data_IF_554401519878
#
_entry.id   IF_554401519878
#
_cell.length_a   1.000
_cell.length_b   1.000
_cell.length_c   1.000
_cell.angle_alpha   90.00
_cell.angle_beta   90.00
_cell.angle_gamma   90.00
#
_symmetry.space_group_name_H-M   'P 1'
#
loop_
_entity.id
_entity.type
_entity.pdbx_description
1 polymer ?
#
# COMPACT_ATOMS: atom_id res chain seq x y z
N UNK A 1 5.54 -9.50 -2.69
CA UNK A 1 5.82 -8.14 -1.65
C UNK A 1 5.12 -7.47 -1.13
N UNK A 2 5.38 -7.12 -0.15
CA UNK A 2 3.93 -5.90 1.01
C UNK A 2 4.99 -4.65 0.88
N UNK A 3 3.86 -3.57 0.56
CA UNK A 3 4.26 -2.12 0.80
C UNK A 3 3.53 -1.75 1.99
N UNK A 4 4.21 -0.87 3.03
CA UNK A 4 3.18 -0.70 3.37
C UNK A 4 3.51 0.97 4.15
N UNK A 5 3.08 2.33 4.50
CA UNK A 5 2.60 3.37 4.19
C UNK A 5 2.45 3.58 5.73
N UNK A 6 2.84 4.30 6.38
CA UNK A 6 2.55 5.07 7.82
C UNK A 6 2.03 6.52 7.13
N UNK A 7 0.96 6.84 7.44
CA UNK A 7 0.34 8.49 7.46
C UNK A 7 -0.82 8.87 9.11
N UNK A 8 -1.02 9.79 8.96
CA UNK A 8 -1.81 10.29 9.62
C UNK A 8 -3.04 11.12 9.10
N UNK A 9 -4.59 10.90 10.30
CA UNK A 9 -5.72 10.63 9.96
C UNK A 9 -6.23 12.61 10.34
N UNK A 10 -7.09 12.97 9.94
CA UNK A 10 -7.26 14.53 10.30
C UNK A 10 -7.34 14.95 11.38
N UNK A 11 -7.62 13.68 12.67
CA UNK A 11 -7.21 14.07 13.74
C UNK A 11 -6.33 13.69 14.65
N UNK A 12 -4.87 13.38 13.54
CA UNK A 12 -3.61 13.83 14.15
C UNK A 12 -3.23 12.00 14.73
N UNK A 13 -3.97 11.11 14.99
CA UNK A 13 -3.75 9.58 14.86
C UNK A 13 -3.30 8.81 13.89
N UNK A 14 -2.24 7.51 14.02
CA UNK A 14 -1.29 6.99 12.96
C UNK A 14 -2.25 6.31 12.14
N UNK A 15 -2.27 6.02 10.81
CA UNK A 15 -3.04 4.94 10.10
C UNK A 15 -1.65 4.28 8.99
N UNK A 16 -1.93 2.59 8.89
CA UNK A 16 -1.06 1.98 8.08
C UNK A 16 -2.10 1.89 6.90
N UNK A 17 -1.31 2.11 5.86
CA UNK A 17 -1.55 2.13 4.74
C UNK A 17 -0.58 0.75 3.63
N UNK A 18 -1.47 -0.39 2.92
CA UNK A 18 -1.11 -1.59 3.06
C UNK A 18 -1.25 -2.01 1.16
N UNK A 19 -0.45 -2.33 0.49
CA UNK A 19 -0.60 -3.26 -0.88
C UNK A 19 0.35 -4.44 -0.58
N UNK A 20 -0.40 -5.57 -2.09
CA UNK A 20 0.42 -6.77 -1.51
C UNK A 20 0.49 -6.68 -3.64
N UNK A 21 1.67 -7.20 -3.77
CA UNK A 21 2.07 -6.99 -5.66
C UNK A 21 3.36 -8.51 -5.48
N UNK A 22 3.68 -8.21 -6.61
CA UNK A 22 5.10 -9.00 -7.22
C UNK A 22 6.03 -7.89 -7.60
N UNK A 23 7.21 -8.48 -7.63
CA UNK A 23 8.34 -8.35 -7.89
C UNK A 23 8.46 -9.20 -8.84
N UNK A 24 8.41 -8.24 -10.60
CA UNK A 24 8.33 -9.13 -11.55
C UNK A 24 10.10 -9.19 -12.38
N UNK A 25 10.25 -9.98 -13.00
CA UNK A 25 12.01 -9.56 -13.70
C UNK A 25 11.19 -8.77 -14.94
N UNK A 26 12.97 -8.10 -15.56
CA UNK A 26 13.09 -7.24 -16.31
C UNK A 26 14.20 -6.46 -16.82
N UNK A 27 14.29 -5.73 -17.40
CA UNK A 27 15.46 -4.60 -17.99
C UNK A 27 15.27 -3.46 -16.69
N UNK A 28 16.32 -3.56 -15.82
CA UNK A 28 16.91 -2.23 -15.07
C UNK A 28 17.13 -1.41 -15.13
N UNK A 29 16.35 -0.28 -15.47
CA UNK A 29 16.16 1.32 -15.95
C UNK A 29 17.94 1.51 -15.23
N UNK A 30 18.82 1.85 -15.95
CA UNK A 30 20.25 2.45 -15.88
C UNK A 30 20.57 4.05 -15.33
N UNK A 31 19.94 4.38 -13.65
CA UNK A 31 19.65 4.93 -12.98
C UNK A 31 20.66 5.11 -11.53
N UNK A 32 21.30 3.83 -11.39
CA UNK A 32 22.43 3.64 -10.63
C UNK A 32 21.84 3.04 -9.30
N UNK A 33 20.56 3.16 -9.36
CA UNK A 33 19.79 2.85 -8.04
C UNK A 33 19.34 1.40 -8.03
N UNK A 34 19.31 0.74 -6.82
CA UNK A 34 18.30 -0.62 -6.61
C UNK A 34 16.66 -0.45 -7.08
N UNK A 35 15.91 -0.99 -7.96
CA UNK A 35 15.14 -1.12 -8.31
C UNK A 35 14.23 -2.18 -8.63
N UNK A 36 12.87 -2.27 -7.98
CA UNK A 36 12.04 -3.78 -8.56
C UNK A 36 10.80 -2.85 -9.31
N UNK A 37 10.82 -4.17 -10.31
CA UNK A 37 9.52 -3.75 -11.02
C UNK A 37 8.30 -4.24 -10.49
N UNK A 38 7.54 -3.76 -10.17
CA UNK A 38 6.02 -3.92 -9.19
C UNK A 38 5.20 -4.08 -10.08
N UNK A 39 4.45 -5.24 -9.86
CA UNK A 39 2.73 -5.07 -10.44
C UNK A 39 1.91 -5.14 -8.90
N UNK A 40 0.91 -4.35 -9.23
CA UNK A 40 -0.40 -4.95 -8.10
C UNK A 40 -1.17 -4.90 -8.93
N UNK A 41 -2.26 -6.17 -8.08
CA UNK A 41 -3.76 -6.03 -8.78
C UNK A 41 -4.65 -4.52 -8.83
N UNK A 42 -5.89 -4.44 -9.22
CA UNK A 42 -6.33 -5.39 -10.46
C UNK A 42 -5.64 -4.98 -11.70
N UNK A 43 -4.50 -3.58 -11.82
CA UNK A 43 -4.05 -2.89 -12.79
C UNK A 43 -3.19 -1.58 -11.80
N UNK A 44 -2.24 -1.32 -12.57
CA UNK A 44 -1.38 0.16 -12.01
C UNK A 44 -2.25 1.20 -11.71
N UNK A 45 -3.35 1.51 -12.81
CA UNK A 45 -3.98 2.64 -12.78
C UNK A 45 -5.26 2.65 -11.75
N UNK A 46 -5.44 1.32 -11.33
CA UNK A 46 -6.59 1.38 -10.80
C UNK A 46 -5.94 1.25 -8.98
N UNK A 47 -4.74 0.63 -8.91
CA UNK A 47 -3.70 0.57 -7.73
C UNK A 47 -3.46 2.00 -7.37
N UNK A 48 -2.55 2.30 -8.31
CA UNK A 48 -2.46 4.00 -7.70
C UNK A 48 -3.56 4.76 -7.26
N UNK A 49 -4.49 4.58 -7.97
CA UNK A 49 -5.38 5.73 -7.67
C UNK A 49 -6.03 5.26 -6.30
N UNK A 50 -6.20 3.99 -6.24
CA UNK A 50 -6.83 3.39 -4.37
C UNK A 50 -5.65 4.11 -3.48
N UNK A 51 -4.33 3.43 -3.96
CA UNK A 51 -3.55 3.76 -3.21
C UNK A 51 -3.47 5.11 -2.78
N UNK A 52 -3.56 5.99 -4.21
CA UNK A 52 -3.58 7.45 -3.00
C UNK A 52 -4.45 8.07 -2.77
N UNK A 53 -6.05 7.13 -3.14
CA UNK A 53 -6.95 7.50 -1.72
C UNK A 53 -6.90 7.34 -0.56
N UNK A 54 -6.20 7.02 -0.26
CA UNK A 54 -5.88 6.71 1.12
C UNK A 54 -4.89 7.93 2.37
N UNK A 55 -4.50 8.48 1.12
CA UNK A 55 -3.46 9.47 1.58
C UNK A 55 -2.49 9.02 2.07
N UNK A 56 -1.31 8.21 1.08
CA UNK A 56 0.30 7.55 2.02
C UNK A 56 0.97 8.45 1.61
N UNK A 57 2.08 8.40 2.70
CA UNK A 57 3.46 9.44 1.82
C UNK A 57 4.50 9.03 0.75
N UNK A 58 4.93 9.78 0.57
CA UNK A 58 5.98 9.21 -1.03
C UNK A 58 6.62 8.31 -0.18
N UNK A 59 7.16 7.96 0.46
CA UNK A 59 7.78 6.73 1.39
C UNK A 59 7.02 5.83 1.80
N UNK A 60 7.77 4.59 1.49
CA UNK A 60 6.77 3.25 2.29
C UNK A 60 8.28 2.10 2.36
N UNK A 61 7.82 1.18 3.54
CA UNK A 61 8.79 0.36 3.69
C UNK A 61 8.01 -0.99 2.46
N UNK A 62 9.04 -1.14 1.76
CA UNK A 62 9.25 -2.79 1.10
C UNK A 62 9.61 -4.00 1.61
N UNK A 63 8.80 -4.93 1.87
CA UNK A 63 8.61 -6.08 2.44
C UNK A 63 8.78 -7.72 1.30
N UNK A 64 9.26 -8.28 1.94
CA UNK A 64 9.43 -9.68 0.90
C UNK A 64 8.20 -10.13 1.41
N UNK A 65 7.79 -11.03 0.65
CA UNK A 65 6.66 -12.35 1.06
C UNK A 65 5.28 -11.01 0.75
N UNK A 66 4.04 -11.96 0.96
CA UNK A 66 2.71 -11.58 1.18
C UNK A 66 2.19 -11.66 2.78
N UNK A 67 2.37 -10.58 3.30
CA UNK A 67 2.42 -10.46 4.80
C UNK A 67 1.44 -9.28 5.66
N UNK A 68 0.78 -8.93 4.46
CA UNK A 68 -0.70 -7.55 4.88
C UNK A 68 -1.17 -8.34 6.07
N UNK A 69 -1.71 -9.61 6.31
CA UNK A 69 -2.18 -9.90 7.18
C UNK A 69 -1.56 -10.10 8.92
N UNK A 70 0.01 -9.88 8.74
CA UNK A 70 0.71 -9.70 10.18
C UNK A 70 0.35 -8.31 9.96
N UNK A 71 0.89 -7.66 9.31
CA UNK A 71 1.39 -5.91 10.19
C UNK A 71 -0.97 -5.57 10.21
N UNK A 72 -1.70 -5.84 9.17
CA UNK A 72 -3.30 -6.25 10.02
C UNK A 72 -3.60 -6.66 11.44
N UNK A 73 -2.87 -7.71 11.69
CA UNK A 73 -2.80 -8.03 13.06
C UNK A 73 -1.80 -7.03 14.36
N UNK A 74 -0.85 -6.86 13.83
CA UNK A 74 -0.07 -5.37 14.65
C UNK A 74 -0.83 -4.35 15.29
N UNK A 75 -1.37 -3.78 13.65
CA UNK A 75 -2.52 -2.61 13.66
C UNK A 75 -3.56 -2.77 14.62
N UNK A 76 -4.21 -4.03 14.47
CA UNK A 76 -5.52 -4.58 15.46
C UNK A 76 -4.86 -4.43 16.80
N UNK A 77 -3.68 -5.12 17.03
CA UNK A 77 -3.35 -5.09 18.70
C UNK A 77 -2.70 -3.97 19.37
N UNK A 78 -2.34 -2.86 18.32
CA UNK A 78 -1.76 -1.43 18.88
C UNK A 78 -3.28 -0.67 18.61
N UNK A 79 -4.13 -0.35 18.33
CA UNK A 79 -5.44 0.21 17.93
C UNK A 79 -5.62 1.35 16.86
N UNK A 80 -4.53 1.07 15.81
CA UNK A 80 -4.40 1.12 14.87
C UNK A 80 -5.31 1.36 13.44
N UNK A 81 -5.79 1.93 13.20
CA UNK A 81 -6.16 2.56 11.40
C UNK A 81 -5.37 1.28 10.45
N UNK A 82 -5.83 0.64 9.75
CA UNK A 82 -5.19 -0.19 8.92
C UNK A 82 -6.17 -0.52 7.63
N UNK A 83 -5.76 -0.22 6.49
CA UNK A 83 -6.47 -0.34 5.11
C UNK A 83 -5.79 -1.08 4.08
N UNK A 84 -6.22 -2.51 3.45
CA UNK A 84 -5.13 -3.13 2.58
C UNK A 84 -5.73 -2.53 1.09
N UNK A 85 -5.48 -1.90 0.37
CA UNK A 85 -5.97 -1.66 -0.87
C UNK A 85 -5.84 -2.60 -2.28
N UNK A 86 -5.32 -3.67 -1.91
CA UNK A 86 -5.53 -5.08 -2.73
C UNK A 86 -6.01 -6.02 -2.27
N UNK A 87 -6.69 -5.95 -0.79
CA UNK A 87 -7.74 -6.59 -0.36
C UNK A 87 -8.79 -6.58 -1.45
N UNK A 88 -9.46 -7.86 -2.09
CA UNK A 88 -10.60 -8.01 -2.80
C UNK A 88 -11.63 -7.64 -2.08
N UNK A 89 -12.17 -7.23 -1.04
CA UNK A 89 -13.40 -6.77 -0.34
C UNK A 89 -12.91 -5.31 -0.07
N UNK A 90 -11.97 -4.55 -0.49
CA UNK A 90 -11.53 -3.05 -0.35
C UNK A 90 -12.61 -2.44 -1.22
N UNK A 91 -13.16 -1.22 -0.36
CA UNK A 91 -13.85 -0.30 -1.46
C UNK A 91 -13.12 1.66 -1.19
N UNK A 92 -12.96 1.49 -2.12
CA UNK A 92 -12.67 3.03 -2.47
C UNK A 92 -13.77 3.73 -0.95
N UNK A 93 -13.12 5.24 -0.53
CA UNK A 93 -13.61 5.93 0.43
C UNK A 93 -14.75 6.54 -0.41
N UNK A 94 -15.70 7.08 0.44
CA UNK A 94 -17.26 7.57 -0.19
C UNK A 94 -17.08 9.26 -0.41
N UNK A 95 -16.28 9.70 -0.41
CA UNK A 95 -16.11 11.21 -0.32
C UNK A 95 -15.77 11.98 -1.57
N UNK A 96 -15.26 10.71 -2.81
CA UNK A 96 -15.13 11.27 -4.39
C UNK A 96 -16.35 10.89 -4.67
N UNK A 97 -17.15 11.93 -4.69
CA UNK A 97 -18.00 11.54 -5.61
C UNK A 97 -18.00 11.94 -7.43
N UNK A 98 -18.17 11.10 -8.42
CA UNK A 98 -17.95 11.40 -9.79
C UNK A 98 -18.80 12.38 -10.35
#
# INVERSE_FOLDING_TARGET
MTIVALSTTADGRFRFIVAEGESLAGPIPPTGNTNTRCRFEPDVSTFIENWSLEGPTHHFALGIGHIAHLIEGFARCWGIECVNVTDPAYRRPQYIRR
#
